data_IF_217377671393
#
_entry.id   IF_217377671393
#
_cell.length_a   1.000
_cell.length_b   1.000
_cell.length_c   1.000
_cell.angle_alpha   90.00
_cell.angle_beta   90.00
_cell.angle_gamma   90.00
#
_symmetry.space_group_name_H-M   'P 1'
#
loop_
_entity.id
_entity.type
_entity.pdbx_description
1 polymer ?
#
# COMPACT_ATOMS: atom_id res chain seq x y z
N UNK A 1 12.94 28.05 -7.81
CA UNK A 1 12.22 26.85 -9.11
C UNK A 1 12.51 28.08 -9.98
N UNK A 2 13.30 29.03 -10.06
CA UNK A 2 13.65 30.23 -11.20
C UNK A 2 14.63 30.23 -11.67
N UNK A 3 15.83 29.52 -11.86
CA UNK A 3 17.32 29.12 -12.78
C UNK A 3 16.93 28.87 -13.79
N UNK A 4 17.76 29.21 -14.51
CA UNK A 4 17.73 29.43 -15.86
C UNK A 4 18.55 27.90 -16.01
N UNK A 5 18.53 27.00 -17.32
CA UNK A 5 19.19 26.17 -17.26
C UNK A 5 20.85 26.16 -17.51
N UNK A 6 21.44 27.24 -18.02
CA UNK A 6 23.06 28.28 -17.94
C UNK A 6 23.26 28.44 -16.72
N UNK A 7 22.36 28.72 -15.73
CA UNK A 7 22.66 29.08 -14.07
C UNK A 7 22.63 27.61 -13.25
N UNK A 8 21.70 26.85 -13.93
CA UNK A 8 22.15 25.25 -12.97
C UNK A 8 22.84 24.66 -13.20
N UNK A 9 23.51 25.18 -14.88
CA UNK A 9 24.72 24.05 -15.28
C UNK A 9 26.24 25.12 -14.69
N UNK A 10 26.14 25.96 -14.09
CA UNK A 10 26.94 27.05 -13.31
C UNK A 10 26.98 26.43 -12.31
N UNK A 11 25.90 25.84 -11.55
CA UNK A 11 25.86 25.49 -9.98
C UNK A 11 26.56 24.04 -10.40
N UNK A 12 26.14 23.03 -10.86
CA UNK A 12 26.76 22.32 -11.14
C UNK A 12 28.57 21.87 -11.49
N UNK A 13 28.87 23.06 -12.10
CA UNK A 13 30.31 23.29 -12.39
C UNK A 13 31.10 23.65 -11.09
N UNK A 14 30.84 24.18 -10.45
CA UNK A 14 30.93 25.01 -8.90
C UNK A 14 31.56 23.83 -7.93
N UNK A 15 30.27 22.90 -8.13
CA UNK A 15 30.08 21.89 -6.40
C UNK A 15 30.91 20.98 -7.33
N UNK A 16 30.99 20.33 -8.76
CA UNK A 16 31.76 19.28 -9.30
C UNK A 16 33.30 19.79 -9.16
N UNK A 17 33.89 20.92 -9.37
CA UNK A 17 35.04 21.48 -8.87
C UNK A 17 34.92 21.19 -7.06
N UNK A 18 34.53 21.75 -6.32
CA UNK A 18 34.83 21.62 -5.38
C UNK A 18 34.51 20.27 -4.51
N UNK A 19 34.14 18.92 -4.98
CA UNK A 19 33.53 17.92 -4.69
C UNK A 19 34.98 16.65 -5.09
N UNK A 20 35.31 17.66 -6.36
CA UNK A 20 36.58 16.74 -6.84
C UNK A 20 38.33 16.92 -5.59
N UNK A 21 37.73 18.12 -5.12
CA UNK A 21 38.70 18.48 -4.08
C UNK A 21 38.90 17.51 -3.39
N UNK A 22 37.88 16.95 -2.66
CA UNK A 22 37.84 16.18 -1.60
C UNK A 22 37.79 14.37 -2.08
N UNK A 23 36.88 13.86 -2.97
CA UNK A 23 37.04 12.28 -3.77
C UNK A 23 37.83 12.66 -4.58
N UNK A 24 39.09 12.79 -4.96
CA UNK A 24 39.64 12.83 -6.33
C UNK A 24 38.77 13.02 -7.72
N UNK A 25 39.91 13.32 -8.89
CA UNK A 25 39.37 13.68 -10.24
C UNK A 25 38.86 12.08 -10.69
N UNK A 26 38.70 11.17 -10.10
CA UNK A 26 38.31 9.93 -10.75
C UNK A 26 36.96 9.29 -9.92
N UNK A 27 36.56 10.04 -8.74
CA UNK A 27 35.93 9.03 -8.01
C UNK A 27 34.65 9.87 -7.55
N UNK A 28 34.27 11.20 -8.56
CA UNK A 28 33.19 11.66 -8.42
C UNK A 28 32.78 11.81 -9.49
N UNK A 29 31.00 11.64 -9.16
CA UNK A 29 30.30 10.90 -10.23
C UNK A 29 28.73 11.78 -10.41
N UNK A 30 28.35 12.59 -11.32
CA UNK A 30 27.29 13.30 -11.56
C UNK A 30 26.19 12.71 -12.24
N UNK A 31 25.09 11.93 -10.74
CA UNK A 31 24.17 10.72 -11.53
C UNK A 31 23.14 11.65 -12.21
N UNK A 32 22.59 12.33 -11.42
CA UNK A 32 21.00 13.03 -12.23
C UNK A 32 21.12 14.07 -11.42
N UNK A 33 20.49 15.20 -11.85
CA UNK A 33 20.29 16.65 -11.17
C UNK A 33 21.04 17.44 -10.54
N UNK A 34 20.70 17.30 -9.32
CA UNK A 34 21.57 17.48 -8.06
C UNK A 34 22.49 16.59 -7.12
N UNK A 35 22.68 15.43 -7.78
CA UNK A 35 22.87 14.24 -7.44
C UNK A 35 24.57 13.73 -7.71
N UNK A 36 25.52 13.88 -6.86
CA UNK A 36 26.61 13.63 -6.46
C UNK A 36 27.07 12.24 -6.37
N UNK A 37 28.00 11.35 -6.38
CA UNK A 37 28.56 10.30 -5.82
C UNK A 37 29.86 10.55 -5.41
N UNK A 38 30.66 10.35 -4.40
CA UNK A 38 31.80 10.35 -3.70
C UNK A 38 32.33 9.05 -3.61
N UNK A 39 32.87 7.91 -4.40
CA UNK A 39 33.30 6.74 -4.05
C UNK A 39 34.72 6.59 -3.01
N UNK A 40 34.86 6.18 -1.86
CA UNK A 40 35.78 6.12 -1.26
C UNK A 40 36.35 5.09 -1.09
N UNK A 41 38.01 4.88 -1.30
CA UNK A 41 38.29 3.64 -0.83
C UNK A 41 38.43 3.02 0.36
N UNK A 42 38.55 3.77 1.03
CA UNK A 42 39.32 3.39 2.29
C UNK A 42 37.67 4.03 3.62
N UNK A 43 37.43 3.57 4.23
CA UNK A 43 36.33 3.75 5.60
C UNK A 43 37.17 4.68 6.32
N UNK A 44 38.01 4.72 6.69
CA UNK A 44 38.76 5.77 7.44
C UNK A 44 38.86 7.24 6.95
N UNK A 45 38.85 7.07 5.68
CA UNK A 45 38.90 8.13 4.98
C UNK A 45 37.08 8.63 4.45
N UNK A 46 35.99 8.49 4.85
CA UNK A 46 34.52 8.41 4.58
C UNK A 46 34.40 9.53 5.69
N UNK A 47 34.45 9.57 7.22
CA UNK A 47 34.38 10.70 8.10
C UNK A 47 35.07 11.53 8.01
N UNK A 48 36.13 11.94 7.78
CA UNK A 48 37.62 12.90 7.25
C UNK A 48 36.61 13.51 6.11
N UNK A 49 36.36 13.10 4.92
CA UNK A 49 35.96 13.22 3.71
C UNK A 49 34.07 14.28 4.08
N UNK A 50 33.45 13.36 4.92
CA UNK A 50 32.40 14.08 5.22
C UNK A 50 32.68 15.58 6.41
N UNK A 51 33.24 15.18 6.92
CA UNK A 51 33.89 16.59 7.93
C UNK A 51 34.09 18.03 7.26
N UNK A 52 34.87 17.59 6.35
CA UNK A 52 35.45 18.44 5.02
C UNK A 52 34.08 19.08 4.29
N UNK A 53 34.01 18.03 3.63
CA UNK A 53 32.33 18.76 3.00
C UNK A 53 31.31 19.22 3.60
N UNK A 54 30.66 19.02 4.83
CA UNK A 54 30.51 19.68 5.64
C UNK A 54 30.79 21.35 6.25
N UNK A 55 31.88 21.16 6.23
CA UNK A 55 32.60 23.19 6.27
C UNK A 55 32.98 24.24 5.30
N UNK A 56 32.84 22.88 4.24
CA UNK A 56 33.39 23.65 2.66
C UNK A 56 32.29 23.86 1.96
N UNK A 57 31.38 23.02 2.13
CA UNK A 57 29.91 23.56 0.53
C UNK A 57 29.50 24.81 0.97
N UNK A 58 29.52 25.34 0.39
CA UNK A 58 28.63 26.73 0.50
C UNK A 58 27.21 27.04 0.54
N UNK A 59 26.90 27.60 1.85
CA UNK A 59 25.06 27.49 2.04
C UNK A 59 24.66 28.70 0.79
N UNK A 60 25.36 28.98 0.38
CA UNK A 60 24.88 30.01 -0.87
C UNK A 60 25.83 30.04 -2.04
N UNK A 61 25.05 30.12 -3.30
CA UNK A 61 26.35 30.15 -4.41
C UNK A 61 25.44 31.68 -5.24
N UNK A 62 26.01 32.44 -5.66
CA UNK A 62 26.29 33.51 -6.29
C UNK A 62 26.52 33.18 -7.54
N UNK A 63 25.28 33.49 -8.57
CA UNK A 63 25.31 33.61 -10.15
C UNK A 63 25.10 34.54 -10.76
N UNK A 64 25.78 35.24 -11.66
CA UNK A 64 25.29 36.55 -11.74
C UNK A 64 24.95 37.69 -10.58
N UNK A 65 23.83 37.98 -11.04
CA UNK A 65 23.09 38.83 -9.46
C UNK A 65 22.26 38.16 -8.51
N UNK A 66 22.51 36.61 -8.66
CA UNK A 66 21.61 36.02 -7.72
C UNK A 66 21.84 35.27 -6.82
N UNK A 67 21.59 35.07 -5.86
CA UNK A 67 22.14 34.15 -4.57
C UNK A 67 21.10 33.03 -4.41
N UNK A 68 21.93 32.11 -4.87
CA UNK A 68 20.66 30.60 -4.56
C UNK A 68 21.49 29.69 -3.35
N UNK A 69 20.71 30.03 -2.67
CA UNK A 69 20.35 29.09 -1.21
C UNK A 69 21.19 27.60 -1.50
N UNK A 70 21.63 26.99 -1.27
CA UNK A 70 21.84 25.31 -1.04
C UNK A 70 21.62 24.75 0.43
N UNK A 71 21.09 23.41 0.05
CA UNK A 71 21.16 22.81 1.36
C UNK A 71 21.36 21.41 0.86
N UNK A 72 22.00 20.70 1.10
CA UNK A 72 23.15 19.70 1.34
C UNK A 72 22.59 18.23 2.17
N UNK A 73 21.86 17.29 1.07
CA UNK A 73 21.86 15.95 2.45
C UNK A 73 22.48 14.63 2.13
N UNK A 74 23.26 13.82 3.09
CA UNK A 74 24.44 12.88 2.81
C UNK A 74 23.97 11.81 2.85
N UNK A 75 24.04 10.97 1.95
CA UNK A 75 23.97 9.45 2.22
C UNK A 75 25.20 8.14 2.16
N UNK A 76 25.57 8.26 3.23
CA UNK A 76 26.30 6.86 3.62
C UNK A 76 26.70 5.80 3.43
N UNK A 77 26.90 5.03 2.52
CA UNK A 77 27.09 3.43 2.10
C UNK A 77 28.52 2.77 2.12
N UNK A 78 28.16 2.24 3.51
CA UNK A 78 29.60 1.24 3.61
C UNK A 78 29.32 -0.07 3.56
N UNK A 79 30.19 -0.57 3.52
CA UNK A 79 30.15 -2.13 3.27
C UNK A 79 28.97 -2.76 2.65
N UNK A 80 28.54 -2.60 1.92
CA UNK A 80 27.95 -3.47 0.85
C UNK A 80 28.50 -4.43 0.79
N UNK A 81 27.31 -5.85 1.12
CA UNK A 81 28.08 -7.21 0.73
C UNK A 81 28.15 -7.37 -0.75
N UNK A 82 29.00 -7.97 -0.86
CA UNK A 82 29.41 -8.33 -2.24
C UNK A 82 28.39 -9.27 -2.95
N UNK A 83 27.64 -9.70 -2.77
CA UNK A 83 26.59 -9.91 -2.95
C UNK A 83 25.43 -9.30 -4.23
N UNK A 84 25.24 -8.18 -3.72
CA UNK A 84 24.75 -6.85 -4.34
C UNK A 84 24.77 -6.86 -5.46
N UNK A 85 23.86 -6.51 -6.38
CA UNK A 85 24.34 -6.47 -7.84
C UNK A 85 23.93 -5.10 -7.73
N UNK A 86 24.39 -3.97 -8.87
CA UNK A 86 24.43 -2.59 -9.06
C UNK A 86 22.86 -1.97 -8.72
N UNK A 87 22.18 -2.72 -9.43
CA UNK A 87 19.79 -2.92 -9.36
C UNK A 87 20.18 -2.11 -7.38
N UNK A 88 20.29 -3.42 -6.71
CA UNK A 88 20.35 -3.39 -5.69
C UNK A 88 21.36 -2.14 -4.89
N UNK A 89 22.19 -2.08 -4.92
CA UNK A 89 23.14 -0.71 -4.78
C UNK A 89 22.30 0.22 -5.34
N UNK A 90 21.69 0.32 -6.26
CA UNK A 90 20.51 1.95 -6.55
C UNK A 90 19.36 2.34 -5.44
N UNK A 91 19.13 0.57 -5.50
CA UNK A 91 17.87 0.75 -4.56
C UNK A 91 18.18 1.13 -2.86
N UNK A 92 19.14 0.58 -2.71
CA UNK A 92 19.74 1.12 -0.74
C UNK A 92 19.77 2.38 -1.48
N UNK A 93 20.60 3.25 -2.16
CA UNK A 93 20.18 4.79 -2.31
C UNK A 93 18.72 5.11 -2.18
N UNK A 94 18.26 4.92 -3.14
CA UNK A 94 16.47 5.06 -3.32
C UNK A 94 15.90 4.99 -1.80
N UNK A 95 16.42 3.97 -1.21
CA UNK A 95 15.46 4.00 0.12
C UNK A 95 16.18 4.44 1.61
N UNK A 96 16.86 4.93 1.01
CA UNK A 96 17.73 5.81 2.28
C UNK A 96 17.13 7.20 1.86
N UNK A 97 17.48 7.68 0.80
CA UNK A 97 16.93 9.03 0.71
C UNK A 97 14.86 9.21 0.75
N UNK A 98 14.06 7.65 1.22
CA UNK A 98 12.66 8.01 1.06
C UNK A 98 12.85 7.94 2.71
N UNK A 99 13.68 7.02 3.52
CA UNK A 99 13.63 7.29 4.80
C UNK A 99 13.52 8.51 5.64
N UNK A 100 14.62 9.73 4.73
CA UNK A 100 14.97 10.91 4.88
C UNK A 100 14.65 12.16 4.89
N UNK A 101 12.96 11.26 4.59
CA UNK A 101 12.22 12.35 3.79
C UNK A 101 10.78 11.88 4.87
N UNK A 102 10.71 10.65 5.29
CA UNK A 102 9.53 10.14 6.23
C UNK A 102 9.88 10.36 7.60
N UNK A 103 11.20 10.56 7.99
CA UNK A 103 11.38 10.56 9.17
C UNK A 103 11.08 12.45 9.71
N UNK A 104 10.20 12.68 10.21
CA UNK A 104 9.85 14.03 10.58
C UNK A 104 11.22 14.70 10.92
N UNK A 105 12.15 14.34 11.15
CA UNK A 105 13.24 14.95 11.94
C UNK A 105 14.39 14.91 10.52
N UNK A 106 14.55 16.47 9.99
CA UNK A 106 15.44 16.61 8.84
C UNK A 106 16.36 16.04 8.58
N UNK A 107 16.87 15.01 8.28
CA UNK A 107 18.32 14.35 9.18
C UNK A 107 19.17 15.05 8.03
N UNK A 108 20.03 15.83 8.38
CA UNK A 108 21.34 16.04 7.34
C UNK A 108 22.35 14.64 7.27
N UNK A 109 22.26 13.71 7.31
CA UNK A 109 23.38 12.56 6.95
C UNK A 109 22.08 11.76 7.54
N UNK A 110 22.13 10.17 6.58
CA UNK A 110 21.86 9.03 6.56
C UNK A 110 23.07 8.25 6.32
N UNK A 111 22.97 6.70 7.17
CA UNK A 111 24.11 6.20 7.36
C UNK A 111 23.61 5.17 7.35
N UNK A 112 23.91 4.20 6.04
CA UNK A 112 23.59 2.30 5.81
C UNK A 112 24.55 1.64 7.17
N UNK A 113 23.59 1.72 8.37
CA UNK A 113 24.44 0.94 9.26
C UNK A 113 22.91 0.68 10.01
N UNK A 114 23.03 -0.38 11.61
CA UNK A 114 22.03 -1.11 12.51
C UNK A 114 20.36 -0.60 11.47
N UNK A 115 19.93 -0.09 12.41
CA UNK A 115 18.08 -0.08 11.83
C UNK A 115 17.64 0.42 10.12
N UNK A 116 18.74 1.11 9.82
CA UNK A 116 18.06 1.44 8.23
C UNK A 116 18.61 0.54 7.58
N UNK A 117 19.83 -0.40 7.63
CA UNK A 117 20.41 -1.35 6.88
C UNK A 117 19.48 -2.41 7.30
N UNK A 118 19.04 -3.00 8.54
CA UNK A 118 17.55 -3.76 8.31
C UNK A 118 16.87 -3.37 7.63
N UNK A 119 16.06 -2.12 7.81
CA UNK A 119 14.86 -1.84 7.03
C UNK A 119 15.27 -2.63 5.82
N UNK A 120 16.55 -2.03 4.92
CA UNK A 120 16.42 -1.85 3.82
C UNK A 120 16.83 -3.08 3.31
N UNK A 121 17.78 -4.05 3.88
CA UNK A 121 17.41 -5.40 3.84
C UNK A 121 16.34 -6.15 3.59
N UNK A 122 15.25 -5.70 4.09
CA UNK A 122 13.81 -6.14 4.38
C UNK A 122 12.68 -6.07 3.33
N UNK A 123 13.39 -4.29 2.76
CA UNK A 123 12.62 -4.25 1.65
C UNK A 123 13.32 -5.46 0.47
N UNK A 124 14.36 -5.30 0.36
CA UNK A 124 15.47 -6.07 -1.12
C UNK A 124 14.48 -7.16 -1.19
N UNK A 125 14.37 -7.76 0.22
CA UNK A 125 14.14 -9.04 0.65
C UNK A 125 12.11 -9.40 -0.03
N UNK A 126 11.41 -8.83 0.20
CA UNK A 126 10.36 -8.02 0.05
C UNK A 126 10.29 -8.52 -1.12
N UNK A 127 10.64 -7.76 -2.10
CA UNK A 127 10.89 -7.13 -3.80
C UNK A 127 11.55 -8.46 -3.99
N UNK A 128 12.37 -9.22 -3.62
CA UNK A 128 12.62 -10.40 -4.17
C UNK A 128 11.52 -11.79 -4.54
N UNK A 129 10.68 -11.70 -2.65
CA UNK A 129 9.58 -12.47 -2.95
C UNK A 129 8.57 -11.82 -4.12
N UNK A 130 8.58 -10.78 -4.33
CA UNK A 130 7.35 -9.83 -5.00
C UNK A 130 7.60 -10.73 -6.81
N UNK A 131 8.80 -10.42 -7.17
CA UNK A 131 8.90 -11.24 -7.86
C UNK A 131 9.23 -12.86 -8.38
N UNK A 132 9.11 -13.72 -7.65
CA UNK A 132 9.18 -15.04 -7.50
C UNK A 132 7.60 -15.37 -7.38
N UNK A 133 7.19 -14.57 -6.71
CA UNK A 133 5.36 -14.72 -6.90
C UNK A 133 5.04 -14.92 -8.66
N UNK A 134 4.80 -13.68 -8.66
CA UNK A 134 4.81 -13.06 -10.48
C UNK A 134 5.88 -14.07 -11.31
N UNK A 135 6.52 -15.03 -11.20
CA UNK A 135 7.49 -16.06 -11.93
C UNK A 135 6.58 -17.36 -11.83
N UNK A 136 6.21 -17.64 -10.79
CA UNK A 136 5.22 -18.51 -9.97
C UNK A 136 4.30 -18.42 -10.50
N UNK A 137 3.09 -17.81 -10.89
CA UNK A 137 1.90 -17.38 -10.91
C UNK A 137 1.25 -17.55 -10.12
N UNK A 138 1.50 -17.92 -8.20
CA UNK A 138 0.90 -18.20 -7.49
C UNK A 138 1.20 -17.70 -6.39
N UNK A 139 0.20 -17.41 -5.33
CA UNK A 139 -0.30 -16.49 -3.98
C UNK A 139 -1.01 -18.08 -2.95
N UNK A 140 -0.44 -17.76 -1.92
CA UNK A 140 -1.21 -18.46 -0.71
C UNK A 140 -2.70 -17.79 -0.24
N UNK A 141 -3.60 -17.84 -0.04
CA UNK A 141 -4.94 -17.36 0.47
C UNK A 141 -5.55 -17.70 1.40
N UNK A 142 -6.09 -16.45 1.97
CA UNK A 142 -6.62 -16.52 3.36
C UNK A 142 -7.84 -15.82 3.34
N UNK A 143 -8.99 -16.22 3.89
CA UNK A 143 -10.10 -15.15 4.30
C UNK A 143 -11.07 -15.22 5.56
N UNK A 144 -11.15 -13.55 5.56
CA UNK A 144 -12.10 -12.72 6.57
C UNK A 144 -13.22 -13.24 6.52
N UNK A 145 -14.23 -14.06 7.03
CA UNK A 145 -15.54 -13.77 6.88
C UNK A 145 -15.97 -12.42 7.52
N UNK A 146 -17.35 -12.48 6.78
CA UNK A 146 -18.27 -11.13 6.53
C UNK A 146 -19.21 -11.49 7.20
N UNK A 147 -19.77 -10.25 8.26
CA UNK A 147 -21.27 -10.86 8.77
C UNK A 147 -22.24 -9.81 7.95
N UNK A 148 -23.10 -10.93 8.04
CA UNK A 148 -24.14 -9.61 7.52
C UNK A 148 -25.22 -9.74 8.39
N UNK A 149 -25.39 -8.41 9.08
CA UNK A 149 -26.26 -7.59 10.28
C UNK A 149 -27.50 -7.66 9.76
N UNK A 150 -28.12 -8.08 8.33
CA UNK A 150 -29.40 -7.88 8.22
C UNK A 150 -30.27 -9.36 8.25
N UNK A 151 -29.23 -10.33 7.43
CA UNK A 151 -29.56 -11.42 7.70
C UNK A 151 -29.11 -12.45 8.88
N UNK A 152 -28.11 -11.96 9.93
CA UNK A 152 -27.63 -12.78 11.11
C UNK A 152 -26.92 -13.88 10.62
N UNK A 153 -26.15 -13.68 9.60
CA UNK A 153 -24.97 -14.65 8.84
C UNK A 153 -24.00 -14.21 8.65
N UNK A 154 -22.99 -15.21 8.27
CA UNK A 154 -21.76 -15.15 7.78
C UNK A 154 -22.33 -15.54 6.36
N UNK A 155 -22.30 -14.23 5.28
CA UNK A 155 -22.42 -14.99 4.16
C UNK A 155 -21.73 -14.34 3.01
N UNK A 156 -20.74 -13.59 3.77
CA UNK A 156 -19.42 -13.08 2.84
C UNK A 156 -18.07 -13.53 3.31
N UNK A 157 -17.02 -13.86 2.51
CA UNK A 157 -15.88 -13.56 2.69
C UNK A 157 -15.04 -12.85 2.21
N UNK A 158 -14.27 -11.86 2.62
CA UNK A 158 -12.91 -10.90 2.01
C UNK A 158 -11.76 -12.20 2.12
N UNK A 159 -11.68 -12.36 0.87
CA UNK A 159 -10.26 -12.98 0.15
C UNK A 159 -8.61 -12.13 0.34
N UNK A 160 -7.89 -12.17 0.57
CA UNK A 160 -6.32 -11.58 0.75
C UNK A 160 -5.40 -12.44 0.02
N UNK A 161 -4.44 -12.43 -0.65
CA UNK A 161 -2.78 -13.41 -0.60
C UNK A 161 -2.35 -12.91 0.93
N UNK A 162 -1.91 -14.22 1.16
CA UNK A 162 -0.92 -14.03 2.05
C UNK A 162 0.75 -14.06 1.64
N UNK A 163 1.11 -12.91 2.23
CA UNK A 163 2.47 -12.40 1.97
C UNK A 163 3.06 -13.15 3.16
N UNK A 164 4.12 -13.43 3.04
CA UNK A 164 5.12 -13.57 4.29
C UNK A 164 6.50 -14.43 4.19
N UNK A 165 7.22 -13.66 4.70
CA UNK A 165 9.19 -13.86 4.77
C UNK A 165 9.11 -14.23 6.21
N UNK A 166 10.02 -14.96 6.41
CA UNK A 166 9.55 -15.88 7.50
C UNK A 166 8.46 -15.67 8.12
N UNK A 167 8.50 -15.71 9.56
CA UNK A 167 7.54 -15.20 10.45
C UNK A 167 6.59 -13.95 10.04
N UNK A 168 7.15 -13.30 9.17
CA UNK A 168 6.88 -12.00 9.41
C UNK A 168 5.66 -11.91 7.93
N UNK A 169 4.74 -11.28 8.39
CA UNK A 169 3.42 -10.77 7.29
C UNK A 169 3.72 -9.56 6.99
N UNK A 170 3.35 -9.91 5.45
CA UNK A 170 3.93 -8.33 4.64
C UNK A 170 2.21 -7.65 4.39
N UNK A 171 1.97 -6.75 4.81
CA UNK A 171 0.40 -6.36 4.51
C UNK A 171 0.31 -5.87 2.93
N UNK A 172 -0.92 -6.22 2.26
CA UNK A 172 -1.49 -5.85 0.95
C UNK A 172 -0.50 -4.52 0.87
N UNK A 173 -0.89 -3.34 1.35
CA UNK A 173 -0.38 -2.02 1.02
C UNK A 173 1.03 -1.95 1.00
N UNK A 174 2.00 -2.32 1.72
CA UNK A 174 3.17 -2.38 1.65
C UNK A 174 3.79 -3.19 -0.25
N UNK A 175 3.13 -4.43 -0.13
CA UNK A 175 2.90 -5.21 -1.17
C UNK A 175 2.89 -4.47 -2.55
N UNK A 176 1.58 -3.36 -2.39
CA UNK A 176 1.38 -2.55 -3.74
C UNK A 176 2.18 -1.41 -3.90
N UNK A 177 2.67 -0.96 -2.82
CA UNK A 177 4.08 0.35 -3.08
C UNK A 177 4.70 -0.25 -3.32
N UNK A 178 5.06 -1.41 -2.95
CA UNK A 178 6.67 -1.43 -3.80
C UNK A 178 6.27 -2.79 -4.76
N UNK A 179 5.44 -2.85 -5.57
CA UNK A 179 5.16 -3.35 -6.38
C UNK A 179 5.04 -1.76 -7.68
N UNK A 180 4.66 -0.78 -7.41
CA UNK A 180 4.65 0.49 -7.42
C UNK A 180 6.06 0.80 -7.77
N UNK A 181 6.67 0.93 -7.34
CA UNK A 181 8.28 1.46 -6.92
C UNK A 181 9.23 0.16 -8.36
N UNK A 182 8.39 -0.97 -8.40
CA UNK A 182 9.31 -1.81 -9.28
C UNK A 182 8.95 -2.28 -10.83
N UNK A 183 7.59 -1.28 -10.67
CA UNK A 183 6.94 -1.02 -12.33
C UNK A 183 6.11 -2.64 -12.35
N UNK A 184 5.89 -3.01 -11.33
CA UNK A 184 4.78 -4.85 -11.71
C UNK A 184 3.81 -4.72 -11.16
N UNK A 185 2.78 -3.18 -10.69
CA UNK A 185 1.42 -3.28 -10.24
C UNK A 185 0.41 -4.07 -11.28
N UNK A 186 0.52 -3.92 -12.14
CA UNK A 186 -0.72 -4.52 -12.90
C UNK A 186 -0.44 -6.02 -12.95
N UNK A 187 1.00 -6.38 -12.91
CA UNK A 187 0.40 -8.05 -13.00
C UNK A 187 0.59 -8.68 -11.46
N UNK A 188 0.61 -8.47 -10.33
CA UNK A 188 0.63 -8.32 -9.68
C UNK A 188 -0.73 -8.78 -9.19
N UNK A 189 -1.61 -7.05 -9.80
CA UNK A 189 -2.90 -7.88 -8.61
C UNK A 189 -3.52 -8.09 -9.75
N UNK A 190 -3.39 -8.53 -11.12
CA UNK A 190 -3.93 -9.54 -12.31
C UNK A 190 -3.34 -10.86 -11.73
N UNK A 191 -2.37 -11.04 -10.72
CA UNK A 191 -2.37 -12.44 -10.58
C UNK A 191 -2.98 -12.60 -9.37
N UNK A 192 -3.06 -11.76 -8.05
CA UNK A 192 -4.07 -11.91 -6.93
C UNK A 192 -5.44 -12.47 -7.33
N UNK A 193 -6.21 -11.22 -8.28
CA UNK A 193 -7.27 -11.40 -8.92
C UNK A 193 -7.46 -12.98 -9.53
N UNK A 194 -6.86 -13.25 -10.54
CA UNK A 194 -6.59 -14.41 -10.82
C UNK A 194 -6.79 -15.98 -9.70
N UNK A 195 -5.75 -15.83 -8.70
CA UNK A 195 -5.74 -16.85 -7.64
C UNK A 195 -6.98 -16.72 -7.45
N UNK A 196 -7.78 -15.46 -6.36
CA UNK A 196 -8.84 -15.45 -5.50
C UNK A 196 -9.72 -16.36 -6.65
N UNK A 197 -10.27 -15.48 -8.10
CA UNK A 197 -11.31 -16.17 -8.60
C UNK A 197 -10.84 -17.65 -9.07
N UNK A 198 -9.63 -18.31 -9.21
CA UNK A 198 -9.78 -19.74 -9.34
C UNK A 198 -9.75 -20.40 -8.27
N UNK A 199 -9.41 -20.20 -6.75
CA UNK A 199 -9.84 -20.27 -5.66
C UNK A 199 -11.18 -20.74 -5.26
N UNK A 200 -12.23 -19.78 -5.26
CA UNK A 200 -13.46 -19.58 -5.66
C UNK A 200 -14.24 -20.76 -6.13
N UNK A 201 -13.42 -20.92 -7.21
CA UNK A 201 -14.31 -21.86 -8.38
C UNK A 201 -13.60 -23.11 -8.16
N UNK A 202 -13.05 -23.40 -7.50
CA UNK A 202 -12.50 -24.51 -6.99
C UNK A 202 -13.18 -25.16 -5.83
N UNK A 203 -12.95 -23.92 -4.53
CA UNK A 203 -13.99 -24.48 -3.50
C UNK A 203 -15.73 -24.46 -3.41
N UNK A 204 -16.32 -23.98 -4.67
CA UNK A 204 -17.54 -23.87 -5.09
C UNK A 204 -17.87 -22.73 -3.98
N UNK A 205 -17.46 -21.65 -3.55
CA UNK A 205 -17.82 -20.93 -2.38
C UNK A 205 -19.41 -20.37 -2.73
N UNK A 206 -19.86 -19.82 -3.75
CA UNK A 206 -21.34 -19.78 -3.92
C UNK A 206 -22.29 -21.02 -3.60
N UNK A 207 -21.77 -22.18 -4.48
CA UNK A 207 -23.06 -23.18 -4.00
C UNK A 207 -22.32 -23.80 -2.28
N UNK A 208 -22.08 -23.45 -1.82
CA UNK A 208 -21.52 -23.55 -0.48
C UNK A 208 -21.97 -22.72 1.42
N UNK A 209 -22.87 -21.85 0.23
CA UNK A 209 -23.65 -20.69 1.19
C UNK A 209 -23.01 -19.00 0.95
N UNK A 210 -21.88 -19.17 0.50
CA UNK A 210 -21.08 -17.40 0.47
C UNK A 210 -22.31 -17.06 -0.49
N UNK A 211 -22.35 -16.16 -0.23
CA UNK A 211 -23.15 -15.00 -1.29
C UNK A 211 -22.02 -14.27 -2.40
N UNK A 212 -21.69 -13.33 -1.56
CA UNK A 212 -20.14 -12.49 -1.71
C UNK A 212 -19.04 -12.47 -1.58
N UNK A 213 -18.03 -12.23 -2.77
CA UNK A 213 -16.37 -12.07 -2.28
C UNK A 213 -16.37 -11.03 -1.97
N UNK A 214 -15.27 -10.76 -1.55
CA UNK A 214 -14.46 -8.91 -1.32
C UNK A 214 -13.01 -9.58 -1.87
N UNK A 215 -13.09 -8.63 -2.57
CA UNK A 215 -11.41 -8.42 -3.50
C UNK A 215 -10.50 -6.81 -3.07
N UNK A 216 -9.75 -7.03 -2.31
CA UNK A 216 -8.89 -5.44 -2.14
C UNK A 216 -8.23 -5.40 -3.17
N UNK A 217 -8.31 -4.09 -3.77
CA UNK A 217 -7.40 -3.29 -4.91
C UNK A 217 -6.88 -1.98 -4.59
N UNK A 218 -5.65 -1.45 -4.89
CA UNK A 218 -5.18 -0.08 -4.72
C UNK A 218 -6.26 0.77 -5.87
N UNK A 219 -6.62 1.55 -5.43
CA UNK A 219 -6.92 2.65 -6.47
C UNK A 219 -6.29 2.95 -7.48
N UNK A 220 -4.90 2.84 -7.76
CA UNK A 220 -4.08 3.51 -8.94
C UNK A 220 -4.08 2.21 -9.63
N UNK A 221 -4.34 0.99 -9.40
CA UNK A 221 -4.56 0.21 -10.31
C UNK A 221 -5.68 0.17 -11.33
N UNK A 222 -6.65 0.25 -10.99
CA UNK A 222 -8.12 0.54 -11.86
C UNK A 222 -8.43 1.90 -12.33
N UNK A 223 -7.19 2.99 -12.92
CA UNK A 223 -6.85 4.05 -13.26
C UNK A 223 -6.58 3.96 -14.90
N UNK A 224 -7.75 2.85 -15.41
CA UNK A 224 -7.50 2.62 -16.67
C UNK A 224 -8.75 2.03 -17.26
N UNK A 225 -9.58 2.58 -18.20
CA UNK A 225 -10.71 1.38 -18.65
C UNK A 225 -9.98 0.08 -19.95
N UNK A 226 -8.80 0.10 -19.72
CA UNK A 226 -8.13 -1.57 -20.42
C UNK A 226 -7.90 -2.51 -19.19
N UNK A 227 -7.29 -1.67 -18.10
CA UNK A 227 -7.09 -2.52 -16.69
C UNK A 227 -8.91 -2.92 -16.67
N UNK A 228 -9.61 -2.16 -16.05
CA UNK A 228 -11.04 -2.76 -15.88
C UNK A 228 -11.88 -3.62 -17.20
N UNK A 229 -11.43 -3.34 -17.81
CA UNK A 229 -12.08 -4.51 -19.08
C UNK A 229 -11.33 -5.49 -18.55
N UNK A 230 -10.03 -5.42 -18.65
CA UNK A 230 -8.89 -7.08 -18.11
C UNK A 230 -9.75 -7.88 -16.70
N UNK A 231 -9.75 -6.85 -15.68
CA UNK A 231 -10.29 -7.65 -14.89
C UNK A 231 -11.76 -8.34 -15.19
N UNK A 232 -12.85 -7.28 -15.78
CA UNK A 232 -13.70 -8.00 -15.90
C UNK A 232 -13.99 -9.77 -17.42
N UNK A 233 -12.92 -9.15 -18.07
CA UNK A 233 -12.27 -10.73 -18.58
C UNK A 233 -12.31 -11.71 -17.70
N UNK A 234 -11.35 -11.62 -16.72
CA UNK A 234 -10.97 -12.77 -15.78
C UNK A 234 -12.55 -13.17 -15.06
N UNK A 235 -13.07 -11.96 -14.50
CA UNK A 235 -14.33 -13.08 -13.41
C UNK A 235 -15.44 -13.15 -14.44
N UNK A 236 -15.85 -13.10 -16.07
CA UNK A 236 -16.65 -14.01 -17.18
C UNK A 236 -15.42 -14.91 -17.12
N UNK A 237 -14.18 -15.31 -17.79
CA UNK A 237 -13.17 -16.38 -17.95
C UNK A 237 -13.48 -17.83 -16.52
N UNK A 238 -13.10 -17.04 -15.80
CA UNK A 238 -13.79 -17.69 -14.56
C UNK A 238 -15.30 -18.15 -14.22
N UNK A 239 -16.15 -17.51 -14.83
CA UNK A 239 -17.68 -18.07 -14.73
C UNK A 239 -18.35 -17.50 -13.55
N UNK A 240 -17.66 -16.18 -13.38
CA UNK A 240 -18.32 -15.75 -11.71
C UNK A 240 -19.39 -14.61 -12.07
N UNK A 241 -20.84 -14.56 -11.28
CA UNK A 241 -21.40 -13.41 -11.74
C UNK A 241 -20.65 -12.48 -11.11
N UNK A 242 -20.41 -11.11 -11.58
CA UNK A 242 -20.07 -9.80 -11.26
C UNK A 242 -21.30 -9.04 -9.63
N UNK A 243 -22.25 -9.56 -9.70
CA UNK A 243 -23.25 -9.35 -8.55
C UNK A 243 -22.09 -9.74 -7.46
N UNK A 244 -22.04 -11.10 -7.35
CA UNK A 244 -21.07 -11.60 -6.06
C UNK A 244 -20.06 -11.03 -6.01
N UNK A 245 -19.35 -10.35 -6.44
CA UNK A 245 -17.99 -9.41 -6.28
C UNK A 245 -17.94 -7.85 -5.87
N UNK A 246 -17.32 -7.75 -4.99
CA UNK A 246 -16.99 -6.34 -4.71
C UNK A 246 -15.74 -6.03 -4.20
N UNK A 247 -15.53 -4.84 -5.27
CA UNK A 247 -13.86 -4.69 -5.15
C UNK A 247 -13.92 -3.30 -4.23
N UNK A 248 -12.80 -3.74 -2.49
CA UNK A 248 -12.44 -3.08 -1.87
C UNK A 248 -11.23 -1.96 -2.30
N UNK A 249 -11.93 -0.75 -2.47
CA UNK A 249 -10.79 -0.28 -3.13
C UNK A 249 -10.27 0.47 -2.47
N UNK A 250 -8.66 0.86 -1.84
CA UNK A 250 -7.75 1.26 -1.11
C UNK A 250 -7.13 2.32 -1.68
N UNK A 251 -7.53 3.94 -1.24
CA UNK A 251 -7.24 5.40 -1.97
C UNK A 251 -5.43 5.65 -0.95
N UNK A 252 -5.18 5.23 -1.37
CA UNK A 252 -3.48 5.60 -0.59
C UNK A 252 -2.65 6.41 -0.86
N UNK A 253 -2.92 7.17 -2.33
CA UNK A 253 -2.28 8.34 -3.26
C UNK A 253 -3.46 9.28 -3.91
N UNK A 254 -2.82 10.26 -4.17
CA UNK A 254 -3.42 10.90 -5.07
C UNK A 254 -3.79 10.66 -6.06
N UNK A 255 -4.75 10.51 -6.72
CA UNK A 255 -5.56 9.68 -7.87
C UNK A 255 -6.01 11.15 -8.83
N UNK A 256 -6.21 11.10 -10.09
CA UNK A 256 -7.01 12.29 -11.06
C UNK A 256 -8.60 11.46 -10.86
N UNK A 257 -9.16 12.46 -9.89
CA UNK A 257 -10.15 11.78 -9.44
C UNK A 257 -11.59 11.48 -10.39
N UNK A 258 -11.57 12.52 -11.62
CA UNK A 258 -12.03 12.01 -13.09
C UNK A 258 -12.03 10.30 -13.32
N UNK A 259 -11.00 10.00 -13.50
CA UNK A 259 -10.57 8.60 -13.94
C UNK A 259 -11.08 7.42 -12.95
N UNK A 260 -10.61 7.31 -11.34
CA UNK A 260 -10.73 6.76 -10.96
C UNK A 260 -12.74 6.45 -10.86
N UNK A 261 -13.22 8.30 -10.72
CA UNK A 261 -14.96 8.13 -10.80
C UNK A 261 -15.00 6.87 -11.81
N UNK A 262 -14.74 7.26 -13.02
CA UNK A 262 -14.83 6.36 -14.64
C UNK A 262 -14.95 4.99 -14.11
N UNK A 263 -13.58 4.45 -13.88
CA UNK A 263 -13.42 3.19 -13.48
C UNK A 263 -14.33 2.13 -12.61
N UNK A 264 -14.84 3.26 -11.14
CA UNK A 264 -15.53 2.96 -10.37
C UNK A 264 -17.28 3.03 -11.17
N UNK A 265 -17.68 3.84 -11.61
CA UNK A 265 -18.71 3.75 -12.65
C UNK A 265 -18.59 2.55 -13.58
N UNK A 266 -17.29 2.39 -14.35
CA UNK A 266 -17.48 0.77 -15.30
C UNK A 266 -17.68 -0.32 -14.26
N UNK A 267 -17.03 -0.93 -13.16
CA UNK A 267 -17.21 -1.96 -12.33
C UNK A 267 -18.62 -2.27 -12.36
N UNK A 268 -19.26 -0.92 -11.51
CA UNK A 268 -20.69 -0.73 -11.38
C UNK A 268 -21.90 -1.13 -12.36
N UNK A 269 -21.46 -0.41 -13.71
CA UNK A 269 -22.68 -0.92 -14.87
C UNK A 269 -22.16 -2.51 -14.94
N UNK A 270 -21.30 -2.78 -14.96
CA UNK A 270 -21.03 -3.96 -15.07
C UNK A 270 -21.93 -5.16 -13.88
N UNK A 271 -22.29 -4.81 -13.01
CA UNK A 271 -22.91 -5.50 -11.68
C UNK A 271 -21.73 -5.32 -10.43
N UNK A 272 -20.53 -5.08 -10.99
CA UNK A 272 -19.45 -5.54 -9.45
C UNK A 272 -19.89 -4.36 -8.47
N UNK A 273 -19.90 -4.86 -7.34
CA UNK A 273 -19.68 -3.73 -5.85
C UNK A 273 -18.21 -2.95 -6.10
N UNK A 274 -18.58 -1.55 -5.75
CA UNK A 274 -17.54 -0.83 -5.46
C UNK A 274 -17.50 0.02 -4.14
N UNK A 275 -16.64 -0.05 -3.00
CA UNK A 275 -16.60 0.15 -1.90
C UNK A 275 -15.30 1.15 -1.98
N UNK A 276 -15.46 1.73 -0.70
CA UNK A 276 -14.25 2.52 -0.37
C UNK A 276 -13.73 2.10 0.73
N UNK A 277 -12.73 1.38 0.83
CA UNK A 277 -11.97 0.66 1.68
C UNK A 277 -11.07 1.44 2.61
N UNK A 278 -10.68 1.36 4.05
CA UNK A 278 -9.88 1.79 4.97
C UNK A 278 -10.07 3.59 4.95
N UNK A 279 -11.64 3.73 5.22
CA UNK A 279 -12.73 5.38 5.64
C UNK A 279 -11.85 5.34 6.71
N UNK A 280 -11.64 6.69 6.85
CA UNK A 280 -10.73 7.39 7.92
C UNK A 280 -8.78 7.49 8.50
N UNK A 281 -8.38 6.27 8.15
CA UNK A 281 -7.24 6.07 8.48
C UNK A 281 -6.13 7.18 7.97
N UNK A 282 -6.49 7.82 6.55
CA UNK A 282 -5.73 8.73 5.61
C UNK A 282 -7.01 9.80 5.77
N UNK A 283 -6.30 11.32 5.21
CA UNK A 283 -7.14 12.11 5.07
C UNK A 283 -8.02 12.00 3.91
N UNK A 284 -9.43 12.22 4.20
CA UNK A 284 -10.29 11.96 3.30
C UNK A 284 -10.48 13.52 2.64
N UNK A 285 -10.77 13.44 1.26
CA UNK A 285 -11.47 14.97 0.93
C UNK A 285 -12.92 14.86 0.67
N UNK A 286 -13.75 15.86 1.38
CA UNK A 286 -15.01 15.69 1.90
C UNK A 286 -15.54 15.69 0.28
N UNK A 287 -15.27 16.68 -0.96
CA UNK A 287 -15.36 16.21 -2.27
C UNK A 287 -15.92 15.23 -2.43
N UNK A 288 -14.83 14.55 -2.54
CA UNK A 288 -14.57 13.13 -3.36
C UNK A 288 -15.37 12.16 -2.46
N UNK A 289 -15.96 11.76 -1.05
CA UNK A 289 -17.18 11.35 -0.42
C UNK A 289 -18.19 11.79 -0.93
N UNK A 290 -18.65 13.44 -1.65
CA UNK A 290 -19.53 13.13 -2.22
C UNK A 290 -19.93 12.99 -3.51
N UNK A 291 -18.81 12.97 -4.64
CA UNK A 291 -18.75 13.02 -6.21
C UNK A 291 -18.67 11.91 -6.17
N UNK A 292 -17.95 11.04 -5.73
CA UNK A 292 -17.53 9.54 -6.70
C UNK A 292 -18.56 8.71 -5.75
N UNK A 293 -18.65 7.62 -7.32
CA UNK A 293 -19.52 6.33 -7.03
C UNK A 293 -19.76 4.96 -7.27
N UNK A 294 -19.19 5.50 -5.51
CA UNK A 294 -19.02 3.87 -4.96
C UNK A 294 -20.60 3.33 -4.54
N UNK A 295 -20.51 2.25 -4.35
CA UNK A 295 -21.43 1.54 -3.81
C UNK A 295 -21.65 1.49 -2.15
N UNK A 296 -20.29 1.61 -1.76
CA UNK A 296 -20.52 1.92 -0.05
C UNK A 296 -19.34 2.12 0.56
N UNK A 297 -18.65 1.94 1.94
CA UNK A 297 -17.85 2.03 2.79
C UNK A 297 -17.71 0.88 3.65
N UNK A 298 -16.30 0.86 3.74
CA UNK A 298 -15.48 -0.04 5.10
C UNK A 298 -15.33 0.78 5.88
N UNK A 299 -15.48 1.44 7.31
CA UNK A 299 -14.75 1.76 7.95
C UNK A 299 -13.71 0.99 8.76
N UNK A 300 -12.96 1.84 8.83
CA UNK A 300 -11.57 1.45 9.40
C UNK A 300 -11.51 0.83 11.00
N UNK A 301 -10.94 -0.12 11.10
CA UNK A 301 -10.89 -0.48 12.57
C UNK A 301 -10.56 0.33 13.60
N UNK A 302 -9.41 1.41 13.23
CA UNK A 302 -9.05 2.70 14.10
C UNK A 302 -10.13 3.19 14.84
N UNK A 303 -11.46 3.83 13.57
CA UNK A 303 -12.59 4.34 14.04
C UNK A 303 -13.70 3.52 14.88
N UNK A 304 -13.97 2.52 14.43
CA UNK A 304 -14.85 1.25 14.99
C UNK A 304 -13.84 1.24 16.44
N UNK A 305 -12.70 0.99 16.87
CA UNK A 305 -12.23 0.42 18.18
C UNK A 305 -12.08 1.81 18.75
N UNK A 306 -12.13 2.90 18.05
CA UNK A 306 -12.44 4.45 19.22
C UNK A 306 -13.50 4.57 19.69
N UNK A 307 -14.60 4.38 18.79
CA UNK A 307 -15.79 4.34 18.74
C UNK A 307 -16.50 3.85 20.27
N UNK A 308 -15.58 2.55 20.37
CA UNK A 308 -16.62 1.17 21.22
C UNK A 308 -15.89 1.00 22.44
N UNK A 309 -14.54 1.91 22.27
CA UNK A 309 -14.04 2.62 23.69
C UNK A 309 -14.51 3.75 24.28
N UNK A 310 -14.84 4.60 23.34
CA UNK A 310 -15.06 6.53 23.81
C UNK A 310 -16.64 6.43 24.03
N UNK A 311 -17.48 5.83 22.93
CA UNK A 311 -18.86 5.85 22.43
C UNK A 311 -19.15 7.06 22.19
N UNK A 312 -18.19 7.91 21.54
CA UNK A 312 -18.55 8.77 20.31
C UNK A 312 -19.64 8.73 19.45
N UNK A 313 -20.50 9.56 19.56
CA UNK A 313 -21.50 9.95 18.05
C UNK A 313 -20.86 9.99 16.87
N UNK A 314 -19.71 10.43 16.87
CA UNK A 314 -19.38 10.69 15.14
C UNK A 314 -19.61 9.97 14.56
N UNK A 315 -19.18 8.86 14.78
CA UNK A 315 -19.06 6.99 14.13
C UNK A 315 -20.61 6.97 13.55
N UNK A 316 -21.33 7.08 14.67
CA UNK A 316 -23.07 7.28 14.15
C UNK A 316 -23.43 8.38 13.56
N UNK A 317 -23.29 9.49 12.89
CA UNK A 317 -23.51 10.42 12.58
C UNK A 317 -22.79 10.34 10.81
N UNK A 318 -21.92 9.36 10.78
CA UNK A 318 -20.78 9.14 9.40
C UNK A 318 -21.84 8.19 8.91
N UNK A 319 -22.04 7.08 9.63
CA UNK A 319 -23.10 5.80 9.10
C UNK A 319 -24.22 6.35 8.83
N UNK A 320 -24.87 7.18 9.33
CA UNK A 320 -26.18 8.05 8.76
C UNK A 320 -25.87 8.58 7.95
N UNK A 321 -24.85 9.52 7.30
CA UNK A 321 -24.80 9.92 6.40
C UNK A 321 -24.56 8.81 5.27
N UNK A 322 -23.93 8.51 4.87
CA UNK A 322 -23.24 6.93 4.31
C UNK A 322 -24.42 6.16 3.81
N UNK A 323 -25.25 5.76 4.67
CA UNK A 323 -26.68 5.17 4.16
C UNK A 323 -27.83 5.61 3.93
N UNK A 324 -27.93 7.28 3.94
CA UNK A 324 -28.80 8.20 3.58
C UNK A 324 -28.23 8.66 1.96
N UNK A 325 -26.93 8.15 1.61
CA UNK A 325 -26.03 8.08 0.59
C UNK A 325 -26.73 6.86 -0.67
N UNK A 326 -27.60 5.90 0.39
CA UNK A 326 -27.93 4.45 -0.16
C UNK A 326 -26.62 4.02 -0.78
N UNK A 327 -25.07 4.24 0.54
CA UNK A 327 -24.34 3.28 0.44
C UNK A 327 -24.09 2.16 1.50
N UNK A 328 -23.72 0.79 1.11
CA UNK A 328 -23.59 0.07 1.71
C UNK A 328 -22.50 0.71 2.86
N UNK A 329 -22.99 0.03 3.85
CA UNK A 329 -21.42 0.05 5.54
C UNK A 329 -21.18 -0.90 5.82
N UNK A 330 -20.03 -1.11 5.79
CA UNK A 330 -19.28 -1.90 6.70
C UNK A 330 -18.61 -1.30 7.38
N UNK A 331 -18.48 -2.33 8.76
CA UNK A 331 -17.42 -1.85 9.86
C UNK A 331 -16.32 -3.03 9.68
N UNK A 332 -15.26 -2.34 9.92
CA UNK A 332 -13.27 -4.01 10.36
C UNK A 332 -13.15 -3.28 11.63
N UNK A 333 -12.44 -4.52 12.15
CA UNK A 333 -12.17 -4.47 13.31
C UNK A 333 -12.32 -4.78 14.66
N UNK A 334 -14.00 -5.11 14.08
CA UNK A 334 -14.57 -5.14 15.55
C UNK A 334 -13.95 -6.71 16.64
N UNK A 335 -13.67 -5.93 18.14
CA UNK A 335 -12.37 -6.23 19.01
C UNK A 335 -12.99 -7.48 19.37
N UNK A 336 -14.95 -7.51 19.66
CA UNK A 336 -15.18 -8.69 20.82
C UNK A 336 -16.31 -8.93 20.67
N UNK A 337 -17.24 -9.42 21.30
CA UNK A 337 -18.53 -10.11 21.74
C UNK A 337 -19.45 -9.03 22.02
N UNK A 338 -18.60 -7.66 22.97
CA UNK A 338 -19.69 -6.45 23.66
C UNK A 338 -19.42 -5.34 22.54
N UNK A 339 -18.62 -5.40 21.63
CA UNK A 339 -18.21 -4.49 20.67
C UNK A 339 -19.44 -4.80 19.57
N UNK A 340 -19.00 -5.82 18.96
CA UNK A 340 -19.86 -6.64 18.29
C UNK A 340 -21.77 -6.23 18.46
N UNK A 341 -22.46 -6.54 19.55
CA UNK A 341 -23.36 -6.35 20.03
C UNK A 341 -23.67 -4.37 19.89
N UNK A 342 -22.94 -3.87 20.15
CA UNK A 342 -22.97 -2.18 20.21
C UNK A 342 -23.12 -2.35 18.77
N UNK A 343 -21.85 -2.28 17.77
CA UNK A 343 -21.80 -1.80 16.40
C UNK A 343 -22.83 -2.17 15.87
N UNK A 344 -23.98 -3.97 15.49
CA UNK A 344 -25.07 -4.36 15.11
C UNK A 344 -26.09 -3.76 15.03
N UNK A 345 -26.10 -2.40 16.39
CA UNK A 345 -27.41 -1.87 16.67
C UNK A 345 -27.20 -0.51 16.02
N UNK A 346 -26.50 -0.16 14.78
CA UNK A 346 -26.35 1.10 14.41
C UNK A 346 -26.66 1.36 13.33
N UNK A 347 -27.64 0.24 12.61
CA UNK A 347 -27.56 0.22 11.30
C UNK A 347 -26.62 0.09 10.04
N UNK A 348 -25.68 -0.85 10.24
CA UNK A 348 -24.70 -1.48 9.33
C UNK A 348 -25.43 -2.46 8.45
N UNK A 349 -24.49 -2.40 7.26
CA UNK A 349 -24.53 -3.54 6.81
C UNK A 349 -24.21 -5.14 6.86
N UNK A 350 -22.69 -4.89 7.45
CA UNK A 350 -21.75 -5.79 7.23
C UNK A 350 -20.93 -5.41 8.60
N UNK A 351 -20.16 -6.39 8.92
CA UNK A 351 -19.30 -6.41 9.98
C UNK A 351 -18.39 -7.41 10.13
N UNK A 352 -16.64 -6.95 10.14
CA UNK A 352 -15.70 -8.08 9.86
C UNK A 352 -14.98 -7.51 11.37
N UNK A 353 -14.58 -8.80 11.51
CA UNK A 353 -12.95 -8.73 12.74
C UNK A 353 -11.86 -9.45 13.11
N UNK A 354 -10.91 -10.16 12.98
CA UNK A 354 -10.10 -10.98 13.13
C UNK A 354 -10.05 -10.75 14.54
N UNK A 355 -10.64 -10.14 15.72
CA UNK A 355 -10.89 -10.92 16.93
C UNK A 355 -12.08 -11.92 17.38
N UNK A 356 -13.31 -11.66 16.67
CA UNK A 356 -14.55 -11.99 15.95
C UNK A 356 -13.86 -13.40 15.79
N UNK A 357 -13.91 -13.53 14.29
CA UNK A 357 -13.29 -14.64 13.79
C UNK A 357 -11.89 -14.48 13.14
N UNK A 358 -10.90 -15.53 13.62
CA UNK A 358 -9.72 -15.50 12.55
C UNK A 358 -9.70 -15.63 11.01
N UNK A 359 -8.65 -15.48 10.84
CA UNK A 359 -8.10 -15.67 9.41
C UNK A 359 -8.48 -16.86 8.73
N UNK A 360 -8.81 -17.16 7.97
CA UNK A 360 -9.26 -18.65 7.35
C UNK A 360 -8.18 -19.14 6.59
N UNK A 361 -7.42 -19.72 6.76
CA UNK A 361 -6.13 -20.69 5.63
C UNK A 361 -7.06 -20.69 4.63
N UNK A 362 -6.47 -20.90 3.26
CA UNK A 362 -7.40 -21.72 2.32
C UNK A 362 -7.39 -22.96 2.30
N UNK A 363 -6.28 -23.80 3.28
CA UNK A 363 -6.52 -25.27 2.96
C UNK A 363 -7.16 -25.32 4.58
N UNK A 364 -7.87 -24.86 5.33
CA UNK A 364 -9.39 -24.81 6.52
C UNK A 364 -10.50 -24.59 5.70
N UNK A 365 -10.50 -23.79 4.77
CA UNK A 365 -11.84 -23.13 4.15
C UNK A 365 -12.96 -24.37 4.41
N UNK A 366 -12.57 -25.44 3.72
CA UNK A 366 -13.86 -26.10 3.60
C UNK A 366 -14.14 -27.28 4.74
N UNK A 367 -13.75 -27.21 5.72
CA UNK A 367 -13.94 -26.95 7.21
C UNK A 367 -14.68 -26.08 7.65
N UNK A 368 -14.49 -24.80 7.93
CA UNK A 368 -15.41 -23.60 8.04
C UNK A 368 -16.50 -23.42 7.57
N UNK A 369 -16.84 -24.14 6.15
CA UNK A 369 -18.22 -23.72 5.33
C UNK A 369 -18.54 -24.99 5.77
N UNK A 370 -18.16 -25.93 6.09
CA UNK A 370 -18.96 -27.54 6.73
C UNK A 370 -19.97 -26.79 8.38
N UNK A 371 -18.99 -26.15 8.91
CA UNK A 371 -19.03 -25.85 10.56
C UNK A 371 -19.97 -24.61 10.25
N UNK A 372 -19.81 -23.71 9.05
CA UNK A 372 -21.06 -23.02 9.26
C UNK A 372 -22.08 -23.16 8.79
N UNK A 373 -22.49 -24.08 7.96
CA UNK A 373 -23.48 -24.72 7.41
C UNK A 373 -24.46 -25.33 8.49
N UNK A 374 -23.66 -25.87 9.40
CA UNK A 374 -24.37 -26.30 10.54
C UNK A 374 -24.87 -25.60 11.48
N UNK A 375 -24.14 -24.47 11.42
CA UNK A 375 -24.74 -23.58 12.93
C UNK A 375 -23.87 -23.31 13.66
N UNK A 376 -22.98 -23.99 13.51
CA UNK A 376 -21.91 -23.60 14.90
C UNK A 376 -21.48 -22.32 14.88
N UNK A 377 -20.37 -22.03 14.17
CA UNK A 377 -19.92 -20.60 14.38
C UNK A 377 -20.80 -19.47 14.57
N UNK A 378 -21.93 -19.46 14.69
CA UNK A 378 -22.89 -18.30 15.17
C UNK A 378 -22.80 -18.37 16.49
N UNK A 379 -23.28 -19.58 17.69
CA UNK A 379 -23.12 -19.47 18.64
C UNK A 379 -21.81 -19.31 19.65
N UNK A 380 -20.44 -18.95 18.91
CA UNK A 380 -19.60 -18.07 19.38
C UNK A 380 -19.35 -16.89 19.11
N UNK A 381 -20.27 -15.84 18.10
CA UNK A 381 -19.96 -14.97 18.14
C UNK A 381 -21.69 -14.02 18.72
#
# INVERSE_FOLDING_TARGET
NYCLEDEINQVHAILGELLRKFGGRHNVYHIHSYEYVIVVKNKKDVKRIYDELKYELPGTIRINDKNISMYYKFYIVGNVDSQYSLSDFLRIILSMKKIATEDSLDREVVLYDGEVKERIERELENIRLIRSMLENDECKLECMPVYDVSKKEVNGLEINPVIKTGDRRISIEEVWEMSREIGCSRDINIMFLKNILKFTKREKLFEKGISHIRVNVAGFHIVSEAICEEFMSYIREYGINPENITLEVYIGVELPEDVLAKSIAYFRKYGVSVIWDHFGIKACNLKNLMDMPFSGVKISHQLVARYCSEKSMQLIYLIRMFKKKGWIVCLDGVGCQEDFKLVTKMNVDYVQGEKMIEFIPEDSIEKFLSELAEGGILNDI
#
